data_IF_511905641734
#
_entry.id   IF_511905641734
#
_cell.length_a   1.000
_cell.length_b   1.000
_cell.length_c   1.000
_cell.angle_alpha   90.00
_cell.angle_beta   90.00
_cell.angle_gamma   90.00
#
_symmetry.space_group_name_H-M   'P 1'
#
loop_
_entity.id
_entity.type
_entity.pdbx_description
1 polymer ?
#
# COMPACT_ATOMS: atom_id res chain seq x y z
N UNK A 1 -18.58 11.55 -3.53
CA UNK A 1 -17.11 11.85 -4.02
C UNK A 1 -17.06 10.58 -4.82
N UNK A 2 -16.18 10.58 -5.86
CA UNK A 2 -15.79 9.50 -6.79
C UNK A 2 -14.53 8.83 -6.50
N UNK A 3 -14.93 7.38 -6.78
CA UNK A 3 -14.03 6.70 -6.02
C UNK A 3 -12.52 6.54 -6.33
N UNK A 4 -11.42 6.94 -6.09
CA UNK A 4 -10.06 7.25 -6.52
C UNK A 4 -9.10 6.30 -7.59
N UNK A 5 -9.32 6.51 -8.63
CA UNK A 5 -8.69 5.67 -9.83
C UNK A 5 -7.49 5.05 -9.43
N UNK A 6 -6.45 5.78 -8.58
CA UNK A 6 -4.90 5.15 -7.82
C UNK A 6 -5.27 4.82 -6.82
N UNK A 7 -4.63 3.64 -6.07
CA UNK A 7 -3.82 2.38 -4.80
C UNK A 7 -2.60 3.33 -5.23
N UNK A 8 -1.88 3.58 -3.86
CA UNK A 8 -0.66 3.35 -3.29
C UNK A 8 -0.36 2.31 -2.35
N UNK A 9 1.29 1.76 -2.88
CA UNK A 9 1.62 0.97 -1.87
C UNK A 9 3.16 1.55 -1.77
N UNK A 10 2.92 2.16 -0.30
CA UNK A 10 4.45 2.63 0.23
C UNK A 10 4.90 1.09 1.15
N UNK A 11 6.11 1.31 0.71
CA UNK A 11 7.22 -0.44 1.18
C UNK A 11 8.54 -0.15 0.48
N UNK A 12 9.59 -0.77 0.78
CA UNK A 12 10.91 -1.17 0.59
C UNK A 12 11.29 -1.45 -1.22
N UNK A 13 12.06 -1.52 -1.59
CA UNK A 13 13.11 -1.90 -2.49
C UNK A 13 12.67 -3.16 -2.58
N UNK A 14 13.09 -4.19 -1.73
CA UNK A 14 13.44 -5.72 -1.49
C UNK A 14 11.99 -6.25 -1.92
N UNK A 15 10.89 -5.64 -1.53
CA UNK A 15 9.42 -6.10 -1.54
C UNK A 15 9.14 -5.43 -3.37
N UNK A 16 9.55 -4.63 -3.62
CA UNK A 16 9.27 -4.03 -5.12
C UNK A 16 10.01 -4.91 -6.20
N UNK A 17 11.17 -5.87 -5.87
CA UNK A 17 12.07 -6.73 -6.57
C UNK A 17 11.58 -7.81 -6.34
N UNK A 18 10.87 -8.20 -5.75
CA UNK A 18 10.01 -9.77 -5.35
C UNK A 18 8.76 -9.37 -6.56
N UNK A 19 8.26 -8.21 -6.34
CA UNK A 19 6.37 -7.62 -6.85
C UNK A 19 6.94 -7.87 -8.37
N UNK A 20 7.82 -7.09 -8.60
CA UNK A 20 8.38 -7.40 -10.40
C UNK A 20 8.69 -8.01 -10.99
N UNK A 21 9.79 -9.35 -9.93
CA UNK A 21 10.44 -9.96 -10.93
C UNK A 21 9.81 -11.30 -10.82
N UNK A 22 8.31 -11.52 -9.58
CA UNK A 22 7.20 -12.45 -9.68
C UNK A 22 6.17 -12.13 -10.28
N UNK A 23 5.90 -10.84 -10.82
CA UNK A 23 4.82 -10.31 -10.87
C UNK A 23 3.28 -10.76 -10.17
N UNK A 24 3.57 -10.53 -9.16
CA UNK A 24 2.71 -10.96 -7.71
C UNK A 24 2.33 -9.44 -6.80
N UNK A 25 1.53 -9.66 -5.75
CA UNK A 25 1.67 -9.11 -4.64
C UNK A 25 1.44 -10.09 -3.88
N UNK A 26 1.89 -10.38 -2.20
CA UNK A 26 1.78 -11.16 -0.83
C UNK A 26 0.86 -10.52 0.08
N UNK A 27 -0.06 -11.14 -0.23
CA UNK A 27 -0.95 -10.79 1.50
C UNK A 27 0.22 -11.72 2.77
N UNK A 28 0.28 -11.21 4.01
CA UNK A 28 0.85 -11.66 4.51
C UNK A 28 0.08 -11.43 6.15
N UNK A 29 0.36 -11.93 7.07
CA UNK A 29 -0.07 -12.05 8.58
C UNK A 29 0.00 -10.72 9.04
N UNK A 30 -1.12 -10.38 9.58
CA UNK A 30 -1.07 -8.46 9.96
C UNK A 30 -1.06 -8.85 11.36
N UNK A 31 -0.12 -9.92 12.10
CA UNK A 31 0.15 -10.12 13.31
C UNK A 31 1.13 -9.11 13.51
N UNK A 32 2.25 -8.75 12.49
CA UNK A 32 3.28 -7.70 12.48
C UNK A 32 3.15 -6.31 12.50
N UNK A 33 1.95 -6.01 12.55
CA UNK A 33 1.99 -4.30 12.52
C UNK A 33 1.95 -4.17 13.29
N UNK A 34 2.35 -2.60 13.50
CA UNK A 34 2.47 -1.48 14.53
C UNK A 34 1.51 -1.02 15.34
N UNK A 35 0.15 -0.99 14.45
CA UNK A 35 -1.08 -0.52 14.93
C UNK A 35 -1.81 -2.00 15.93
N UNK A 36 -1.40 -2.04 17.26
CA UNK A 36 -2.03 -3.21 17.99
C UNK A 36 -3.78 -3.29 18.27
N UNK A 37 -4.29 -2.19 18.24
CA UNK A 37 -5.76 -2.15 17.75
C UNK A 37 -5.89 -3.00 16.37
N UNK A 38 -5.36 -2.39 15.33
CA UNK A 38 -5.49 -3.08 14.10
C UNK A 38 -5.14 -4.86 14.27
N UNK A 39 -4.15 -5.19 15.03
CA UNK A 39 -3.69 -6.57 15.23
C UNK A 39 -4.92 -7.24 15.95
N UNK A 40 -5.50 -6.40 16.74
CA UNK A 40 -6.40 -7.23 18.01
C UNK A 40 -7.98 -7.87 17.42
N UNK A 41 -7.81 -6.12 16.15
CA UNK A 41 -9.18 -7.07 15.27
C UNK A 41 -9.23 -7.89 14.67
N UNK A 42 -8.16 -7.89 13.50
CA UNK A 42 -8.34 -9.11 12.81
C UNK A 42 -7.60 -10.14 13.61
N UNK A 43 -7.26 -10.04 14.39
CA UNK A 43 -7.28 -11.44 14.95
C UNK A 43 -8.49 -11.76 16.15
N UNK A 44 -9.13 -10.84 16.51
CA UNK A 44 -10.76 -11.15 16.96
C UNK A 44 -11.63 -11.80 16.17
N UNK A 45 -11.63 -11.20 14.83
CA UNK A 45 -12.38 -11.49 13.86
C UNK A 45 -11.78 -13.26 13.24
N UNK A 46 -10.41 -13.30 12.83
CA UNK A 46 -9.95 -14.76 12.39
C UNK A 46 -10.63 -15.56 13.40
N UNK A 47 -10.64 -15.78 15.19
CA UNK A 47 -11.03 -16.32 16.01
C UNK A 47 -12.96 -16.63 15.64
N UNK A 48 -13.26 -15.44 15.56
CA UNK A 48 -15.02 -15.27 15.43
C UNK A 48 -15.51 -16.37 14.54
N UNK A 49 -14.50 -16.13 13.27
CA UNK A 49 -14.85 -16.57 11.82
C UNK A 49 -13.81 -18.14 12.00
N UNK A 50 -13.57 -18.53 12.86
CA UNK A 50 -12.97 -20.05 12.80
C UNK A 50 -11.75 -19.31 11.84
N UNK A 51 -11.19 -19.15 11.62
CA UNK A 51 -10.58 -19.19 10.30
C UNK A 51 -9.16 -19.56 10.90
N UNK A 52 -8.23 -20.57 10.31
CA UNK A 52 -7.01 -20.78 10.63
C UNK A 52 -6.02 -20.03 9.76
N UNK A 53 -6.45 -19.30 8.76
CA UNK A 53 -5.66 -17.89 8.20
C UNK A 53 -6.15 -16.78 7.71
N UNK A 54 -5.76 -15.79 8.45
CA UNK A 54 -6.35 -14.48 7.68
C UNK A 54 -5.02 -13.31 7.40
N UNK A 55 -4.94 -13.63 6.05
CA UNK A 55 -3.76 -12.92 5.48
C UNK A 55 -3.57 -10.99 5.41
N UNK A 56 -3.27 -10.35 5.38
CA UNK A 56 -3.76 -9.02 4.25
C UNK A 56 -3.09 -8.16 3.57
N UNK A 57 -3.02 -7.27 2.89
CA UNK A 57 -2.53 -6.02 1.70
C UNK A 57 -3.06 -4.86 2.25
N UNK A 58 -2.06 -3.55 2.58
CA UNK A 58 -3.48 -2.41 2.09
C UNK A 58 -2.17 -1.95 1.44
N UNK A 59 -3.18 -0.46 0.97
CA UNK A 59 -2.83 0.62 0.17
C UNK A 59 -3.11 1.41 0.71
N UNK A 60 -3.05 2.77 0.28
CA UNK A 60 -3.76 4.25 0.63
C UNK A 60 -4.24 4.51 -0.84
N UNK A 61 -5.35 5.50 -0.36
CA UNK A 61 -6.17 6.02 -1.64
C UNK A 61 -5.39 7.66 -2.21
N UNK A 62 -5.03 8.00 -0.56
CA UNK A 62 -4.15 9.70 -0.50
C UNK A 62 -3.49 9.61 -1.34
N UNK A 63 -3.20 11.20 -2.04
CA UNK A 63 -1.92 11.60 -2.32
C UNK A 63 -1.04 11.42 -1.81
N UNK A 64 0.41 11.25 -2.42
CA UNK A 64 1.48 11.26 -1.14
C UNK A 64 1.54 12.69 0.22
N UNK A 65 1.97 11.87 0.70
CA UNK A 65 2.12 12.62 2.20
C UNK A 65 4.01 12.46 2.90
N UNK A 66 4.14 13.83 3.26
CA UNK A 66 5.27 13.28 4.31
C UNK A 66 4.75 11.91 5.42
N UNK A 67 3.64 11.79 6.46
CA UNK A 67 3.81 10.61 6.81
C UNK A 67 3.53 9.54 6.05
N UNK A 68 3.42 9.40 5.00
CA UNK A 68 3.33 7.37 4.47
C UNK A 68 4.91 7.15 4.33
N UNK A 69 5.35 8.32 3.37
CA UNK A 69 6.71 8.18 3.70
C UNK A 69 7.50 8.18 4.77
N UNK A 70 7.59 8.41 6.01
CA UNK A 70 8.09 8.75 7.64
C UNK A 70 7.56 7.41 7.94
N UNK A 71 6.50 6.98 7.86
CA UNK A 71 6.27 5.57 8.28
C UNK A 71 5.99 4.34 8.02
N UNK A 72 5.64 4.40 6.42
CA UNK A 72 5.49 3.02 5.62
C UNK A 72 6.48 2.73 4.62
N UNK A 73 7.29 3.98 4.49
CA UNK A 73 8.75 3.77 3.52
C UNK A 73 9.92 4.49 3.87
N UNK A 74 9.83 4.19 5.17
CA UNK A 74 11.03 5.34 5.82
C UNK A 74 12.47 5.07 4.86
N UNK A 75 13.25 6.17 4.84
CA UNK A 75 14.95 6.06 4.56
C UNK A 75 15.17 5.97 2.90
N UNK A 76 16.47 5.50 2.81
CA UNK A 76 16.83 5.68 1.15
C UNK A 76 16.11 4.64 0.36
N UNK A 77 15.46 3.50 1.25
CA UNK A 77 15.08 2.31 0.11
C UNK A 77 13.75 2.30 0.17
N UNK A 78 13.37 3.19 0.65
CA UNK A 78 11.36 3.58 0.73
C UNK A 78 11.07 3.54 -0.98
N UNK A 79 9.91 3.41 -1.35
CA UNK A 79 9.23 3.43 -2.34
C UNK A 79 7.65 3.85 -2.42
N UNK A 80 7.02 4.07 -3.65
CA UNK A 80 5.85 4.12 -3.50
C UNK A 80 5.47 3.35 -4.89
N UNK A 81 4.46 2.35 -4.83
CA UNK A 81 4.14 1.80 -5.86
C UNK A 81 2.94 2.29 -6.06
N UNK A 82 2.38 3.23 -7.35
CA UNK A 82 0.98 3.17 -7.86
C UNK A 82 0.29 2.52 -9.03
N UNK A 83 -0.41 2.01 -8.50
CA UNK A 83 -1.53 0.67 -9.17
C UNK A 83 -3.09 1.87 -9.56
N UNK A 84 -3.52 0.96 -10.86
CA UNK A 84 -4.67 1.52 -11.31
C UNK A 84 -5.23 0.73 -10.68
N UNK A 85 -6.24 1.19 -9.48
CA UNK A 85 -7.45 0.59 -8.65
C UNK A 85 -8.15 -0.34 -9.59
N UNK A 86 -8.71 0.13 -10.65
CA UNK A 86 -9.68 -1.08 -10.97
C UNK A 86 -9.30 -2.49 -11.64
N UNK A 87 -7.91 -2.45 -12.20
CA UNK A 87 -7.10 -3.55 -12.64
C UNK A 87 -6.66 -4.56 -11.64
N UNK A 88 -6.39 -4.14 -10.08
CA UNK A 88 -5.73 -4.53 -9.39
C UNK A 88 -7.38 -4.99 -8.77
N UNK A 89 -8.43 -4.60 -8.70
CA UNK A 89 -9.61 -4.96 -8.41
C UNK A 89 -9.90 -6.08 -9.53
N UNK A 90 -9.84 -6.38 -10.35
CA UNK A 90 -10.19 -7.71 -11.36
C UNK A 90 -8.62 -8.78 -10.55
N UNK A 91 -8.05 -8.76 -10.39
CA UNK A 91 -6.84 -9.78 -10.19
C UNK A 91 -7.06 -10.05 -8.54
N UNK A 92 -8.07 -8.96 -7.87
CA UNK A 92 -8.41 -9.67 -6.66
C UNK A 92 -9.69 -10.42 -6.64
N UNK A 93 -10.81 -10.09 -7.23
CA UNK A 93 -11.90 -10.66 -7.66
C UNK A 93 -11.51 -12.09 -8.22
N UNK A 94 -10.41 -11.98 -9.44
CA UNK A 94 -9.94 -13.40 -9.62
C UNK A 94 -10.09 -14.47 -8.98
N UNK A 95 -9.37 -14.21 -8.19
CA UNK A 95 -9.23 -15.49 -6.91
C UNK A 95 -9.98 -14.96 -5.54
N UNK A 96 -10.75 -14.41 -5.78
CA UNK A 96 -11.98 -14.55 -4.51
C UNK A 96 -11.50 -13.62 -3.17
N UNK A 97 -10.76 -12.49 -3.11
CA UNK A 97 -10.15 -11.76 -2.08
C UNK A 97 -11.38 -11.08 -1.93
N UNK A 98 -11.75 -10.54 -0.75
CA UNK A 98 -11.84 -9.38 0.00
C UNK A 98 -11.33 -8.30 0.13
N UNK A 99 -11.74 -6.57 -0.34
CA UNK A 99 -11.22 -5.80 -0.05
C UNK A 99 -12.03 -4.50 0.22
N UNK A 100 -11.33 -3.26 0.65
CA UNK A 100 -12.55 -2.54 0.97
C UNK A 100 -11.58 -1.04 1.45
N UNK A 101 -12.57 -0.21 1.16
CA UNK A 101 -11.51 1.63 2.44
C UNK A 101 -11.96 1.12 3.46
N UNK A 102 -10.93 1.42 4.39
CA UNK A 102 -10.96 1.50 5.93
C UNK A 102 -12.04 2.10 6.41
N UNK A 103 -12.66 1.84 7.09
CA UNK A 103 -13.93 2.98 7.55
C UNK A 103 -13.04 3.67 8.89
N UNK A 104 -13.12 4.60 9.57
CA UNK A 104 -13.16 5.12 10.32
C UNK A 104 -13.61 6.07 11.84
N UNK A 105 -13.52 4.91 12.50
CA UNK A 105 -14.98 5.01 14.11
C UNK A 105 -14.18 6.16 14.79
N UNK A 106 -14.99 6.64 15.60
CA UNK A 106 -14.37 7.47 17.35
C UNK A 106 -15.02 6.48 18.03
N UNK A 107 -14.38 6.81 19.76
CA UNK A 107 -14.63 6.15 20.49
C UNK A 107 -16.26 6.37 20.94
N UNK A 108 -16.90 7.08 20.64
CA UNK A 108 -18.01 7.33 20.95
C UNK A 108 -19.22 7.36 19.67
N UNK A 109 -18.98 6.44 19.09
CA UNK A 109 -19.63 6.13 17.72
C UNK A 109 -19.95 4.87 18.25
N UNK A 110 -21.93 5.26 18.40
CA UNK A 110 -22.53 4.36 19.05
C UNK A 110 -23.17 3.29 17.41
N UNK A 111 -22.97 3.07 16.48
CA UNK A 111 -23.23 2.65 15.16
C UNK A 111 -22.98 0.87 15.51
N UNK A 112 -23.86 0.39 15.42
CA UNK A 112 -23.50 -1.32 15.75
C UNK A 112 -22.76 -1.55 14.80
N UNK A 113 -21.69 -2.31 14.96
CA UNK A 113 -20.61 -3.16 14.06
C UNK A 113 -20.75 -4.12 13.61
N UNK A 114 -21.15 -5.00 12.17
CA UNK A 114 -21.08 -6.39 12.39
C UNK A 114 -19.72 -7.21 12.31
N UNK A 115 -19.75 -8.68 12.57
CA UNK A 115 -18.15 -9.04 12.62
C UNK A 115 -17.40 -8.61 10.68
N UNK A 116 -18.79 -8.48 10.40
CA UNK A 116 -18.04 -8.20 8.55
C UNK A 116 -17.18 -6.73 8.38
N UNK A 117 -17.45 -5.97 9.37
CA UNK A 117 -16.85 -5.33 9.15
C UNK A 117 -15.44 -4.78 9.71
N UNK A 118 -15.25 -6.40 10.50
CA UNK A 118 -14.30 -5.69 11.53
C UNK A 118 -12.90 -5.51 10.85
N UNK A 119 -12.76 -6.63 9.92
CA UNK A 119 -11.33 -6.30 8.97
C UNK A 119 -11.12 -4.52 8.58
N UNK A 120 -12.01 -4.02 7.92
CA UNK A 120 -11.65 -3.38 7.28
C UNK A 120 -12.12 -1.55 8.77
N UNK A 121 -12.22 -1.94 9.75
CA UNK A 121 -12.12 -0.79 10.62
C UNK A 121 -10.27 -0.56 10.91
N UNK A 122 -10.74 0.74 11.19
CA UNK A 122 -9.34 1.78 12.29
C UNK A 122 -10.08 2.66 13.29
N UNK A 123 -9.49 3.12 13.92
CA UNK A 123 -9.49 4.15 14.73
C UNK A 123 -9.35 5.29 13.74
N UNK A 124 -10.49 6.50 14.04
CA UNK A 124 -10.30 7.53 13.59
C UNK A 124 -9.05 8.90 13.73
N UNK A 125 -8.54 8.59 14.60
CA UNK A 125 -7.03 8.98 14.46
C UNK A 125 -6.09 9.16 13.41
N UNK A 126 -6.42 7.60 12.65
CA UNK A 126 -5.86 6.92 11.51
C UNK A 126 -6.71 7.82 10.10
N UNK A 127 -7.43 8.13 10.06
CA UNK A 127 -8.37 8.78 9.33
C UNK A 127 -7.68 9.07 8.00
N UNK A 128 -6.39 10.07 8.51
CA UNK A 128 -5.28 10.31 7.42
C UNK A 128 -4.50 9.66 6.52
N UNK A 129 -4.49 8.26 7.06
CA UNK A 129 -4.26 7.35 6.24
C UNK A 129 -4.49 6.40 4.68
N UNK A 130 -6.48 6.89 4.78
CA UNK A 130 -6.73 6.74 4.00
C UNK A 130 -6.82 5.10 3.29
N UNK A 131 -6.59 4.18 4.03
CA UNK A 131 -6.27 2.72 3.95
C UNK A 131 -7.13 2.16 2.86
N UNK A 132 -6.71 1.49 1.90
CA UNK A 132 -8.10 0.30 1.07
C UNK A 132 -6.84 -1.03 1.50
N UNK A 133 -7.98 -2.07 2.40
CA UNK A 133 -7.36 -3.04 2.43
C UNK A 133 -7.91 -4.12 1.72
N UNK A 134 -6.81 -5.49 1.30
CA UNK A 134 -7.88 -6.21 0.86
C UNK A 134 -6.94 -7.92 1.69
N UNK A 135 -8.26 -8.92 1.82
CA UNK A 135 -7.91 -10.00 2.97
C UNK A 135 -8.49 -11.39 1.91
N UNK A 136 -7.25 -11.92 2.52
CA UNK A 136 -7.75 -13.76 2.67
C UNK A 136 -8.03 -14.32 3.53
N UNK A 137 -9.16 -15.26 3.12
CA UNK A 137 -9.74 -15.86 4.50
C UNK A 137 -9.68 -17.34 4.43
N UNK A 138 -9.05 -18.46 5.20
CA UNK A 138 -9.15 -19.61 4.69
C UNK A 138 -8.84 -20.62 6.18
N UNK A 139 -9.37 -21.31 6.11
CA UNK A 139 -9.96 -23.09 7.04
C UNK A 139 -8.32 -23.70 7.39
N UNK A 140 -7.43 -23.63 6.36
CA UNK A 140 -6.65 -24.32 5.72
C UNK A 140 -5.50 -23.18 6.09
N UNK A 141 -4.09 -23.72 6.74
CA UNK A 141 -3.00 -22.73 7.46
C UNK A 141 -2.10 -22.64 5.94
N UNK A 142 -1.92 -21.13 6.26
CA UNK A 142 -1.41 -20.66 4.80
C UNK A 142 -0.80 -19.44 5.34
N UNK A 143 0.69 -19.44 5.11
CA UNK A 143 1.49 -17.86 5.37
C UNK A 143 1.77 -17.25 4.80
N UNK A 144 1.53 -17.13 3.32
CA UNK A 144 1.80 -16.34 2.27
C UNK A 144 0.56 -16.28 1.10
N UNK A 145 -0.47 -15.80 0.77
CA UNK A 145 -1.48 -15.75 -0.54
C UNK A 145 -0.76 -14.61 -1.53
N UNK A 146 -0.42 -15.29 -2.31
CA UNK A 146 -0.13 -14.45 -3.55
C UNK A 146 -1.29 -14.21 -4.70
N UNK A 147 -0.91 -12.71 -5.21
CA UNK A 147 -2.16 -12.53 -6.20
C UNK A 147 -1.20 -11.98 -7.34
N UNK A 148 -1.34 -13.18 -8.26
CA UNK A 148 -0.72 -12.64 -9.67
C UNK A 148 -1.16 -11.26 -9.94
N UNK A 149 -0.27 -10.57 -10.67
CA UNK A 149 -1.33 -9.31 -11.64
C UNK A 149 -0.62 -8.94 -12.64
N UNK A 150 -0.72 -8.23 -13.85
CA UNK A 150 0.00 -7.78 -14.84
C UNK A 150 0.29 -6.33 -14.82
N UNK A 151 1.66 -6.25 -15.08
CA UNK A 151 2.49 -5.18 -15.15
C UNK A 151 1.91 -3.73 -15.48
N UNK A 152 0.94 -4.00 -16.37
CA UNK A 152 0.32 -2.51 -16.94
C UNK A 152 -0.54 -2.30 -15.95
N UNK A 153 -0.68 -2.70 -14.23
CA UNK A 153 -1.90 -2.68 -13.62
C UNK A 153 -0.76 -1.43 -12.71
N UNK A 154 0.45 -1.35 -12.97
CA UNK A 154 1.61 -0.30 -12.11
C UNK A 154 1.51 1.27 -13.39
N UNK A 155 1.08 2.26 -12.73
CA UNK A 155 1.26 3.32 -13.36
C UNK A 155 2.54 4.10 -13.01
N UNK A 156 3.19 3.89 -11.80
CA UNK A 156 4.36 4.14 -11.82
C UNK A 156 4.98 3.77 -10.14
N UNK A 157 6.33 4.00 -10.59
CA UNK A 157 7.28 3.56 -8.82
C UNK A 157 7.69 5.06 -8.81
N UNK A 158 7.42 5.45 -7.48
CA UNK A 158 8.18 6.55 -7.07
C UNK A 158 9.16 6.58 -6.12
N UNK A 159 10.22 6.80 -6.28
CA UNK A 159 11.40 6.44 -5.53
C UNK A 159 11.73 7.45 -3.81
N UNK A 160 12.04 6.65 -2.87
CA UNK A 160 11.79 8.07 -1.87
C UNK A 160 12.61 9.25 -1.71
N UNK A 161 12.04 10.41 -1.44
CA UNK A 161 12.67 11.41 -1.15
C UNK A 161 14.28 11.31 -0.59
N UNK A 162 14.60 10.14 0.20
CA UNK A 162 15.58 10.09 0.89
C UNK A 162 16.75 9.50 0.50
N UNK A 163 16.23 9.03 -1.05
CA UNK A 163 17.09 8.18 -1.80
C UNK A 163 18.26 9.08 -2.29
N UNK A 164 19.81 9.56 -2.22
CA UNK A 164 20.35 9.86 -2.86
C UNK A 164 20.68 10.00 -3.58
N UNK A 165 20.72 11.45 -4.67
CA UNK A 165 20.36 11.49 -5.85
C UNK A 165 21.49 11.06 -6.98
N UNK A 166 22.95 10.53 -6.41
CA UNK A 166 24.17 9.55 -6.95
C UNK A 166 23.04 8.21 -7.09
N UNK A 167 22.28 8.25 -6.66
CA UNK A 167 21.88 6.94 -6.85
C UNK A 167 21.00 6.51 -7.17
N UNK A 168 19.91 7.49 -7.85
CA UNK A 168 19.16 7.73 -8.55
C UNK A 168 18.47 6.73 -9.89
N UNK A 169 19.82 6.56 -10.62
CA UNK A 169 20.12 6.38 -12.23
C UNK A 169 20.39 4.77 -11.89
N UNK A 170 21.07 4.75 -10.92
CA UNK A 170 21.50 3.37 -10.88
C UNK A 170 20.06 2.48 -10.39
N UNK A 171 18.90 3.00 -9.26
CA UNK A 171 18.18 2.44 -9.07
C UNK A 171 16.95 2.04 -10.17
N UNK A 172 17.26 3.59 -10.70
CA UNK A 172 16.43 2.81 -12.40
C UNK A 172 16.50 2.21 -13.26
N UNK A 173 17.96 2.09 -13.50
CA UNK A 173 18.47 1.17 -14.55
C UNK A 173 18.05 -0.40 -13.64
N UNK A 174 18.32 -0.92 -12.50
CA UNK A 174 17.98 -2.03 -11.90
C UNK A 174 16.93 -2.28 -12.40
N UNK A 175 15.99 -1.52 -11.81
CA UNK A 175 14.10 -1.93 -11.99
C UNK A 175 13.90 -1.92 -13.47
N UNK A 176 14.42 -1.30 -14.41
CA UNK A 176 14.50 -1.61 -15.96
C UNK A 176 15.27 -3.14 -16.68
N UNK A 177 16.09 -3.22 -15.75
CA UNK A 177 16.80 -4.44 -16.42
C UNK A 177 15.96 -5.55 -15.56
N UNK A 178 14.38 -5.89 -14.89
CA UNK A 178 13.70 -7.17 -14.56
C UNK A 178 12.89 -6.94 -15.90
N UNK A 179 12.65 -8.34 -16.53
CA UNK A 179 11.87 -8.81 -17.63
C UNK A 179 10.38 -7.63 -17.64
N UNK A 180 10.44 -7.51 -18.65
CA UNK A 180 8.64 -6.75 -18.40
C UNK A 180 8.80 -5.63 -18.10
N UNK A 181 10.05 -4.49 -17.63
CA UNK A 181 9.65 -3.74 -16.65
C UNK A 181 10.35 -2.37 -17.49
N UNK A 182 11.04 -2.42 -18.39
CA UNK A 182 12.03 -1.79 -19.34
C UNK A 182 11.22 -0.45 -19.73
N UNK A 183 9.84 0.04 -20.04
CA UNK A 183 9.19 1.23 -20.43
C UNK A 183 8.54 1.24 -18.83
N UNK A 184 8.84 1.23 -17.61
CA UNK A 184 8.30 1.39 -16.83
C UNK A 184 8.34 2.80 -16.05
N UNK A 185 7.43 3.69 -15.74
CA UNK A 185 7.94 4.94 -15.11
C UNK A 185 8.51 5.00 -13.89
N UNK A 186 9.53 5.23 -13.81
CA UNK A 186 10.10 5.49 -12.67
C UNK A 186 11.06 6.77 -11.97
N UNK A 187 10.56 7.02 -11.34
CA UNK A 187 10.43 8.67 -10.35
C UNK A 187 11.21 9.02 -9.53
N UNK A 188 11.83 9.81 -8.43
CA UNK A 188 12.28 10.20 -7.58
C UNK A 188 11.29 11.47 -6.91
N UNK A 189 10.37 11.20 -5.97
CA UNK A 189 9.53 12.54 -5.43
C UNK A 189 10.67 13.37 -4.94
N UNK A 190 9.71 14.71 -5.13
CA UNK A 190 10.51 15.75 -4.87
C UNK A 190 9.79 16.40 -3.65
N UNK A 191 9.08 15.77 -2.68
CA UNK A 191 8.64 15.98 -1.79
C UNK A 191 8.88 17.03 -0.88
N UNK A 192 10.32 16.81 -0.18
CA UNK A 192 11.13 17.44 0.58
C UNK A 192 11.85 18.62 -0.06
N UNK A 193 12.09 18.41 -1.32
CA UNK A 193 12.69 19.74 -2.11
C UNK A 193 12.11 20.04 -3.45
N UNK A 194 11.42 21.12 -3.84
CA UNK A 194 10.80 21.07 -4.94
C UNK A 194 11.54 22.45 -5.39
N UNK A 195 11.99 22.24 -6.37
CA UNK A 195 12.53 23.87 -7.04
C UNK A 195 11.75 24.55 -7.82
N UNK A 196 10.89 24.38 -8.49
CA UNK A 196 9.68 25.21 -8.70
C UNK A 196 9.04 25.67 -8.15
N UNK A 197 8.75 25.40 -6.86
CA UNK A 197 8.22 25.93 -5.61
C UNK A 197 9.24 26.91 -5.22
N UNK A 198 10.55 26.67 -5.00
CA UNK A 198 11.67 27.53 -4.30
C UNK A 198 11.41 28.90 -5.44
N UNK A 199 11.44 28.39 -6.84
CA UNK A 199 11.29 29.63 -7.61
C UNK A 199 10.68 30.54 -7.68
N UNK A 200 8.99 30.32 -7.27
CA UNK A 200 8.20 31.12 -6.96
C UNK A 200 8.46 32.33 -6.04
N UNK A 201 8.74 31.54 -4.91
CA UNK A 201 9.21 32.63 -3.57
C UNK A 201 10.56 33.59 -4.24
N UNK A 202 11.11 32.44 -4.38
CA UNK A 202 12.89 33.45 -5.05
C UNK A 202 12.37 34.83 -6.49
N UNK A 203 11.22 34.52 -6.95
CA UNK A 203 10.75 35.85 -7.68
C UNK A 203 9.80 37.13 -6.94
N UNK A 204 9.79 36.78 -5.98
CA UNK A 204 8.72 37.52 -4.75
C UNK A 204 9.68 38.49 -3.99
N UNK A 205 10.82 38.07 -3.72
CA UNK A 205 12.27 38.64 -3.34
C UNK A 205 13.32 38.97 -3.60
#
# INVERSE_FOLDING_TARGET
MATPALLHRYTDLAALLDILTHKRLVLLDPGHWSDKNDVHFMASYKQKRQLQSLLALCFTSKFETYHHWSVFAPGSSGVCIRFRRPWLQEAFDAIGLRYGDVQYRELHDDQALTLQDVPFLKRFPYRDEKEFRVIFESQVPLAVKAVPFELGAIERIVLSPWLPEALVDTVKKTLHSIEGCQKLKVVRTTLLSNESWRKKVDALV
#
